data_IF_203629469812
#
_entry.id   IF_203629469812
#
_cell.length_a   1.000
_cell.length_b   1.000
_cell.length_c   1.000
_cell.angle_alpha   90.00
_cell.angle_beta   90.00
_cell.angle_gamma   90.00
#
_symmetry.space_group_name_H-M   'P 1'
#
loop_
_entity.id
_entity.type
_entity.pdbx_description
1 polymer ?
#
# COMPACT_ATOMS: atom_id res chain seq x y z
N UNK A 1 15.88 -95.46 6.19
CA UNK A 1 16.62 -94.23 6.35
C UNK A 1 16.17 -93.26 5.31
N UNK A 2 15.77 -92.29 6.41
CA UNK A 2 14.41 -91.53 6.10
C UNK A 2 15.52 -89.99 6.64
N UNK A 3 15.00 -89.09 5.61
CA UNK A 3 16.01 -87.99 5.52
C UNK A 3 14.98 -86.77 6.00
N UNK A 4 15.11 -86.04 7.04
CA UNK A 4 13.82 -84.94 7.63
C UNK A 4 14.21 -83.59 6.96
N UNK A 5 12.75 -83.07 6.21
CA UNK A 5 12.59 -82.01 5.33
C UNK A 5 12.94 -80.79 5.85
N UNK A 6 14.01 -79.80 5.97
CA UNK A 6 13.92 -78.62 6.39
C UNK A 6 12.91 -77.61 6.00
N UNK A 7 12.45 -77.88 7.36
CA UNK A 7 11.82 -76.22 6.98
C UNK A 7 11.76 -74.92 6.97
N UNK A 8 11.50 -74.06 5.86
CA UNK A 8 11.94 -72.56 5.58
C UNK A 8 11.28 -72.18 6.05
N UNK A 9 11.86 -71.15 7.23
CA UNK A 9 11.26 -69.82 7.64
C UNK A 9 11.06 -68.93 7.26
N UNK A 10 9.30 -68.27 6.72
CA UNK A 10 9.81 -67.46 6.02
C UNK A 10 9.92 -65.81 6.36
N UNK A 11 10.74 -65.15 5.72
CA UNK A 11 11.73 -63.67 5.91
C UNK A 11 10.78 -62.76 6.08
N UNK A 12 10.08 -61.86 6.72
CA UNK A 12 9.05 -61.27 6.62
C UNK A 12 10.02 -60.01 6.63
N UNK A 13 9.84 -59.57 5.00
CA UNK A 13 10.22 -58.51 4.61
C UNK A 13 9.72 -57.37 4.72
N UNK A 14 10.03 -56.42 5.84
CA UNK A 14 9.60 -55.12 5.61
C UNK A 14 9.95 -53.91 4.81
N UNK A 15 8.93 -53.27 4.28
CA UNK A 15 9.20 -52.76 3.70
C UNK A 15 9.82 -51.20 3.83
N UNK A 16 10.98 -50.83 3.81
CA UNK A 16 11.17 -49.34 4.53
C UNK A 16 11.06 -48.51 3.20
N UNK A 17 10.67 -49.01 2.09
CA UNK A 17 10.29 -47.60 0.90
C UNK A 17 8.91 -47.50 0.95
N UNK A 18 7.83 -47.69 2.02
CA UNK A 18 6.13 -47.44 1.93
C UNK A 18 6.46 -46.36 2.90
N UNK A 19 7.45 -46.41 3.94
CA UNK A 19 7.48 -45.72 5.30
C UNK A 19 8.35 -44.41 4.64
N UNK A 20 8.79 -44.40 4.35
CA UNK A 20 10.04 -43.75 3.27
C UNK A 20 8.54 -42.34 2.68
N UNK A 21 7.93 -43.08 1.69
CA UNK A 21 7.47 -42.51 0.89
C UNK A 21 6.03 -41.51 1.44
N UNK A 22 5.56 -42.00 2.89
CA UNK A 22 4.62 -41.63 3.79
C UNK A 22 5.40 -40.23 4.30
N UNK A 23 6.58 -40.39 4.97
CA UNK A 23 7.12 -39.17 5.75
C UNK A 23 7.70 -37.94 4.31
N UNK A 24 7.83 -38.54 3.39
CA UNK A 24 8.14 -37.67 2.28
C UNK A 24 6.49 -37.13 1.97
N UNK A 25 5.65 -37.37 1.31
CA UNK A 25 4.14 -37.10 1.49
C UNK A 25 4.16 -36.15 2.50
N UNK A 26 3.95 -36.72 3.68
CA UNK A 26 3.35 -35.76 4.82
C UNK A 26 4.59 -34.63 5.05
N UNK A 27 5.94 -34.74 4.80
CA UNK A 27 7.08 -33.34 4.39
C UNK A 27 6.11 -32.71 3.63
N UNK A 28 5.99 -33.26 2.36
CA UNK A 28 5.72 -32.37 1.22
C UNK A 28 4.38 -31.16 1.44
N UNK A 29 3.62 -32.27 2.06
CA UNK A 29 2.10 -31.74 2.20
C UNK A 29 2.18 -30.61 3.65
N UNK A 30 3.01 -30.63 4.72
CA UNK A 30 3.63 -29.66 5.37
C UNK A 30 4.20 -28.32 4.86
N UNK A 31 5.05 -28.70 3.71
CA UNK A 31 5.67 -27.56 2.98
C UNK A 31 4.59 -27.00 2.03
N UNK A 32 3.65 -27.46 2.14
CA UNK A 32 2.40 -27.11 0.93
C UNK A 32 1.96 -26.02 1.80
N UNK A 33 1.10 -26.88 3.05
CA UNK A 33 0.46 -25.68 4.01
C UNK A 33 1.13 -24.81 4.79
N UNK A 34 2.38 -24.37 4.71
CA UNK A 34 3.52 -23.85 5.40
C UNK A 34 3.23 -22.58 4.24
N UNK A 35 3.49 -23.04 2.86
CA UNK A 35 3.31 -22.15 1.70
C UNK A 35 2.07 -21.18 1.45
N UNK A 36 1.42 -22.38 1.53
CA UNK A 36 -0.22 -21.45 1.48
C UNK A 36 -0.49 -20.71 2.74
N UNK A 37 -0.36 -21.51 3.87
CA UNK A 37 -0.54 -19.77 4.86
C UNK A 37 0.51 -19.12 4.91
N UNK A 38 1.62 -19.03 4.34
CA UNK A 38 2.45 -18.08 4.32
C UNK A 38 2.54 -16.82 3.22
N UNK A 39 1.49 -17.72 1.91
CA UNK A 39 0.85 -16.45 1.42
C UNK A 39 -0.60 -16.30 1.30
N UNK A 40 -1.40 -16.82 2.36
CA UNK A 40 -2.32 -16.18 3.13
C UNK A 40 -1.93 -15.45 4.30
N UNK A 41 -0.97 -15.44 4.60
CA UNK A 41 -0.37 -14.04 5.45
C UNK A 41 -0.58 -12.97 4.74
N UNK A 42 -1.98 -12.17 4.22
CA UNK A 42 -1.73 -10.88 4.39
C UNK A 42 -0.63 -10.25 4.87
N UNK A 43 0.24 -9.75 3.85
CA UNK A 43 1.36 -8.61 4.07
C UNK A 43 0.26 -7.43 4.61
N UNK A 44 -0.28 -7.40 6.10
CA UNK A 44 -0.39 -6.25 6.12
C UNK A 44 1.01 -5.56 6.47
N UNK A 45 1.37 -5.27 5.14
CA UNK A 45 2.35 -3.48 5.36
C UNK A 45 1.14 -2.77 5.94
N UNK A 46 0.64 -3.23 7.20
CA UNK A 46 -0.42 -2.80 8.05
C UNK A 46 0.79 -0.88 7.64
N UNK A 47 -0.31 0.10 7.22
CA UNK A 47 0.17 1.75 7.60
C UNK A 47 0.02 1.31 8.80
N UNK A 48 1.57 1.69 9.48
CA UNK A 48 1.68 1.71 10.57
C UNK A 48 1.21 3.17 11.06
N UNK A 49 0.61 4.06 10.27
CA UNK A 49 0.15 5.23 10.01
C UNK A 49 -1.23 5.72 10.78
N UNK A 50 -2.48 4.89 9.57
CA UNK A 50 -3.67 5.00 10.21
C UNK A 50 -3.84 5.12 11.67
N UNK A 51 -4.57 5.91 12.51
CA UNK A 51 -4.77 6.30 13.73
C UNK A 51 -3.72 7.09 14.01
N UNK A 52 -3.09 7.16 13.18
CA UNK A 52 -1.99 8.24 14.30
C UNK A 52 -1.72 9.74 13.39
N UNK A 53 -0.96 10.07 14.47
CA UNK A 53 -0.49 11.65 13.48
C UNK A 53 0.24 11.62 12.49
N UNK A 54 -0.04 12.26 10.95
CA UNK A 54 0.47 12.24 10.50
C UNK A 54 1.69 12.87 9.71
N UNK A 55 3.04 12.11 9.37
CA UNK A 55 4.21 12.86 9.78
C UNK A 55 4.47 14.59 8.74
N UNK A 56 5.13 14.93 9.05
CA UNK A 56 5.49 16.21 7.93
C UNK A 56 5.22 15.88 6.53
N UNK A 57 5.57 17.04 5.68
CA UNK A 57 6.35 16.88 4.57
C UNK A 57 6.83 17.56 4.18
N UNK A 58 8.36 17.25 3.63
CA UNK A 58 9.98 18.12 3.78
C UNK A 58 9.67 18.30 2.14
N UNK A 59 10.61 19.41 1.94
CA UNK A 59 11.05 19.31 0.62
C UNK A 59 10.54 20.91 -0.49
N UNK A 60 11.30 21.02 -1.51
CA UNK A 60 11.34 22.32 -2.26
C UNK A 60 9.74 21.59 -2.56
N UNK A 61 9.18 22.78 -2.80
CA UNK A 61 7.81 23.01 -3.27
C UNK A 61 8.47 23.35 -5.49
N UNK A 62 7.60 22.84 -6.47
CA UNK A 62 7.45 22.50 -7.56
C UNK A 62 6.80 23.39 -8.01
N UNK A 63 5.61 23.33 -7.21
CA UNK A 63 4.38 23.67 -8.11
C UNK A 63 3.23 24.54 -7.04
N UNK A 64 2.79 25.95 -6.90
CA UNK A 64 1.28 25.65 -5.88
C UNK A 64 1.90 27.07 -4.67
N UNK A 65 1.18 26.70 -3.61
CA UNK A 65 1.99 27.61 -2.39
C UNK A 65 2.26 26.55 -1.62
N UNK A 66 3.30 27.22 -0.74
CA UNK A 66 3.55 26.35 0.33
C UNK A 66 2.71 26.16 1.61
N UNK A 67 2.44 24.76 2.14
CA UNK A 67 1.83 23.93 2.50
C UNK A 67 2.76 23.53 3.77
N UNK A 68 2.45 23.74 4.91
CA UNK A 68 2.45 22.83 5.99
C UNK A 68 1.30 22.00 6.54
N UNK A 69 1.11 20.84 6.62
CA UNK A 69 0.59 19.73 6.88
C UNK A 69 0.25 19.82 8.28
N UNK A 70 1.20 20.24 9.46
CA UNK A 70 0.74 20.15 10.95
C UNK A 70 -0.06 21.40 11.09
N UNK A 71 -0.18 22.28 10.15
CA UNK A 71 -1.25 23.53 10.39
C UNK A 71 -2.77 23.36 9.66
N UNK A 72 -3.09 22.39 9.16
CA UNK A 72 -3.85 21.69 8.52
C UNK A 72 -4.70 21.79 8.90
N UNK A 73 -6.41 22.73 8.52
CA UNK A 73 -7.65 22.68 9.19
C UNK A 73 -8.59 22.35 8.66
N UNK A 74 -8.00 21.01 7.53
CA UNK A 74 -8.91 20.55 6.46
C UNK A 74 -8.74 19.46 6.15
N UNK A 75 -9.37 18.48 5.32
CA UNK A 75 -9.07 16.93 4.97
C UNK A 75 -7.56 17.73 4.18
N UNK A 76 -6.65 16.74 3.67
CA UNK A 76 -5.98 16.86 3.09
C UNK A 76 -5.59 14.89 2.20
N UNK A 77 -5.25 15.26 1.02
CA UNK A 77 -4.77 13.96 0.29
C UNK A 77 -3.72 13.99 0.03
N UNK A 78 -2.67 13.69 0.45
CA UNK A 78 -1.05 13.21 0.60
C UNK A 78 -0.98 12.40 -0.41
N UNK A 79 -0.62 12.54 -1.68
CA UNK A 79 -0.47 11.56 -3.07
C UNK A 79 1.06 11.32 -2.79
N UNK A 80 1.66 10.31 -3.49
CA UNK A 80 3.23 9.75 -4.07
C UNK A 80 3.08 9.79 -4.99
N UNK A 81 3.11 9.95 -5.84
CA UNK A 81 3.87 9.80 -7.12
C UNK A 81 4.83 10.13 -8.25
N UNK A 82 4.67 9.59 -9.42
CA UNK A 82 5.75 9.92 -10.38
C UNK A 82 5.14 10.19 -11.64
N UNK A 83 6.03 10.86 -12.88
CA UNK A 83 5.01 10.92 -14.01
C UNK A 83 5.22 9.94 -15.00
N UNK A 84 6.32 9.16 -14.73
CA UNK A 84 6.51 7.55 -15.54
C UNK A 84 5.44 6.52 -15.01
N UNK A 85 5.14 6.80 -13.92
CA UNK A 85 4.37 5.37 -13.13
C UNK A 85 3.06 5.54 -13.82
N UNK A 86 2.52 4.75 -14.92
CA UNK A 86 1.21 4.46 -15.67
C UNK A 86 -0.24 4.59 -14.75
N UNK A 87 0.14 3.42 -13.13
CA UNK A 87 -1.02 3.80 -12.31
C UNK A 87 -1.15 5.25 -11.83
N UNK A 88 -0.03 5.89 -11.61
CA UNK A 88 -0.40 7.52 -11.22
C UNK A 88 -0.74 8.41 -11.73
N UNK A 89 -0.96 8.00 -13.35
CA UNK A 89 -1.22 8.70 -14.60
C UNK A 89 -2.56 8.77 -14.84
N UNK A 90 -3.21 7.00 -14.18
CA UNK A 90 -5.16 7.04 -14.73
C UNK A 90 -5.46 7.58 -13.60
N UNK A 91 -4.79 7.48 -12.42
CA UNK A 91 -5.60 8.06 -10.87
C UNK A 91 -5.68 9.44 -10.83
N UNK A 92 -4.76 10.51 -11.68
CA UNK A 92 -4.66 11.88 -11.39
C UNK A 92 -5.92 12.63 -12.05
N UNK A 93 -6.55 12.11 -13.26
CA UNK A 93 -7.83 12.80 -13.04
C UNK A 93 -8.91 12.79 -12.06
N UNK A 94 -9.01 11.68 -11.49
CA UNK A 94 -9.23 11.56 -10.34
C UNK A 94 -9.13 12.87 -8.73
N UNK A 95 -7.72 12.62 -9.13
CA UNK A 95 -7.49 13.85 -7.70
C UNK A 95 -7.85 15.03 -7.93
N UNK A 96 -7.84 15.34 -9.51
CA UNK A 96 -8.72 16.81 -10.24
C UNK A 96 -10.26 16.32 -9.97
N UNK A 97 -10.59 16.05 -10.08
CA UNK A 97 -12.29 16.03 -10.00
C UNK A 97 -12.52 16.02 -8.36
N UNK A 98 -11.41 15.42 -7.26
CA UNK A 98 -11.87 15.59 -5.84
C UNK A 98 -11.07 17.21 -5.61
N UNK A 99 -10.53 17.49 -6.17
CA UNK A 99 -9.66 18.75 -5.55
C UNK A 99 -10.51 20.23 -6.29
N UNK A 100 -10.96 19.85 -7.41
CA UNK A 100 -11.97 20.87 -8.11
C UNK A 100 -13.30 20.83 -7.54
N UNK A 101 -13.44 19.88 -7.01
CA UNK A 101 -14.80 19.99 -5.90
C UNK A 101 -14.58 20.61 -4.89
N UNK A 102 -14.09 20.06 -3.75
CA UNK A 102 -13.63 20.49 -2.68
C UNK A 102 -13.09 22.10 -2.29
N UNK A 103 -12.32 22.44 -3.68
CA UNK A 103 -12.25 23.47 -3.84
C UNK A 103 -13.05 25.10 -3.87
N UNK A 104 -14.27 24.38 -3.75
CA UNK A 104 -15.57 24.93 -3.72
C UNK A 104 -15.94 25.68 -1.87
N UNK A 105 -15.91 24.57 -1.69
CA UNK A 105 -16.14 24.45 0.11
C UNK A 105 -14.91 24.82 0.54
N UNK A 106 -13.59 24.90 0.60
CA UNK A 106 -12.24 24.77 0.75
C UNK A 106 -11.87 23.83 2.33
N UNK A 107 -12.69 22.89 2.28
CA UNK A 107 -12.85 21.54 3.00
C UNK A 107 -12.20 20.55 3.13
N UNK A 108 -11.38 20.59 1.62
CA UNK A 108 -10.59 19.77 1.57
C UNK A 108 -9.74 19.83 0.65
N UNK A 109 -8.18 19.62 0.51
CA UNK A 109 -7.14 19.24 -0.85
C UNK A 109 -6.52 18.33 -1.01
N UNK A 110 -5.72 18.59 -2.07
CA UNK A 110 -4.78 17.66 -2.67
C UNK A 110 -3.18 18.06 -2.52
N UNK A 111 -2.65 17.52 -2.02
CA UNK A 111 -0.88 17.86 -1.92
C UNK A 111 -0.60 16.29 -2.77
N UNK A 112 0.85 16.66 -3.67
CA UNK A 112 1.59 15.91 -4.28
C UNK A 112 3.11 15.59 -3.38
N UNK A 113 3.98 14.41 -3.61
CA UNK A 113 4.89 14.20 -3.38
C UNK A 113 5.76 13.78 -4.28
N UNK A 114 6.63 14.30 -5.06
CA UNK A 114 7.65 13.49 -5.97
C UNK A 114 8.09 12.27 -5.34
N UNK A 115 8.01 11.12 -6.21
CA UNK A 115 8.89 9.90 -5.60
C UNK A 115 9.77 9.87 -7.13
N UNK A 116 10.67 10.10 -6.86
CA UNK A 116 12.27 9.51 -7.55
C UNK A 116 12.02 9.76 -9.28
N UNK A 117 11.81 11.23 -9.14
CA UNK A 117 11.54 11.67 -11.03
C UNK A 117 12.07 13.20 -10.63
N UNK A 118 12.03 14.04 -12.24
CA UNK A 118 13.05 15.24 -12.02
C UNK A 118 11.89 16.16 -12.37
N UNK A 119 12.25 17.45 -11.56
CA UNK A 119 11.54 18.28 -11.07
C UNK A 119 10.94 19.33 -12.52
N UNK A 120 11.39 18.86 -13.88
CA UNK A 120 10.98 19.40 -15.54
C UNK A 120 10.29 18.58 -15.66
N UNK A 121 10.07 17.29 -15.47
CA UNK A 121 8.77 16.23 -16.05
C UNK A 121 7.93 16.69 -15.21
N UNK A 122 8.27 16.34 -14.26
CA UNK A 122 7.09 16.80 -13.15
C UNK A 122 6.15 18.15 -13.65
N UNK A 123 6.82 18.94 -13.75
CA UNK A 123 6.24 20.56 -14.02
C UNK A 123 5.63 20.46 -15.39
N UNK A 124 5.97 19.55 -16.46
CA UNK A 124 5.35 19.93 -17.47
C UNK A 124 4.24 18.58 -17.64
N UNK A 125 4.46 17.45 -16.70
CA UNK A 125 3.08 16.84 -16.37
C UNK A 125 1.82 17.49 -16.13
N UNK A 126 1.98 18.47 -14.99
CA UNK A 126 0.90 19.46 -14.76
C UNK A 126 0.41 20.23 -15.46
N UNK A 127 1.93 20.69 -16.16
CA UNK A 127 1.18 22.09 -17.11
C UNK A 127 -0.01 21.25 -18.44
N UNK A 128 0.67 20.27 -19.03
CA UNK A 128 -0.24 19.32 -19.72
C UNK A 128 -1.35 18.58 -19.48
N UNK A 129 -1.62 18.22 -17.92
CA UNK A 129 -3.14 17.32 -17.64
C UNK A 129 -3.59 17.79 -16.72
N UNK A 130 -3.11 19.22 -15.96
CA UNK A 130 -4.08 20.25 -15.23
C UNK A 130 -3.39 19.91 -13.47
N UNK A 131 -3.94 20.39 -13.06
CA UNK A 131 -3.94 20.09 -11.06
C UNK A 131 -3.28 20.86 -10.42
N UNK A 132 -4.52 21.85 -9.38
CA UNK A 132 -3.84 23.01 -9.11
C UNK A 132 -3.78 23.12 -7.86
N UNK A 133 -2.35 22.27 -7.21
CA UNK A 133 -2.50 22.04 -5.85
C UNK A 133 -0.70 21.97 -5.67
N UNK A 134 -0.43 21.92 -4.64
CA UNK A 134 0.86 22.07 -3.63
C UNK A 134 1.18 20.97 -4.41
N UNK A 135 2.86 20.54 -5.29
CA UNK A 135 3.81 19.71 -5.68
C UNK A 135 4.92 20.36 -4.78
N UNK A 136 5.75 19.18 -3.69
CA UNK A 136 6.69 18.68 -3.12
C UNK A 136 7.68 18.30 -3.95
N UNK A 137 9.21 18.74 -4.30
CA UNK A 137 9.73 17.88 -4.87
C UNK A 137 10.06 16.07 -4.27
N UNK A 138 11.16 15.54 -4.41
CA UNK A 138 11.33 14.63 -3.88
C UNK A 138 12.62 14.99 -2.92
N UNK A 139 12.68 14.64 -1.96
CA UNK A 139 13.53 15.16 -0.25
C UNK A 139 14.82 14.18 -0.16
N UNK A 140 15.30 13.41 -1.05
CA UNK A 140 15.72 12.28 -1.73
C UNK A 140 15.23 10.59 -1.10
N UNK A 141 13.75 10.95 -0.93
CA UNK A 141 12.60 9.62 -0.79
C UNK A 141 12.59 9.53 0.73
N UNK A 142 12.85 10.74 1.83
CA UNK A 142 13.06 10.79 3.40
C UNK A 142 11.37 10.85 3.99
N UNK A 143 10.94 11.80 2.90
CA UNK A 143 9.27 12.17 3.33
C UNK A 143 8.27 10.75 2.96
N UNK A 144 9.15 9.59 1.94
CA UNK A 144 8.27 8.11 1.27
C UNK A 144 8.83 7.59 2.30
N UNK A 145 9.86 7.52 3.06
CA UNK A 145 10.11 6.72 4.32
C UNK A 145 9.47 6.95 5.17
N UNK A 146 9.11 7.85 5.70
CA UNK A 146 8.84 8.58 7.03
C UNK A 146 6.56 8.10 6.89
N UNK A 147 6.35 8.59 5.96
CA UNK A 147 5.37 8.09 5.65
C UNK A 147 4.93 6.62 5.13
N UNK A 148 6.15 5.81 5.32
CA UNK A 148 6.21 4.33 4.73
C UNK A 148 5.62 3.86 3.51
N UNK A 149 6.06 4.60 2.78
CA UNK A 149 5.84 4.48 1.32
C UNK A 149 6.26 3.44 0.60
N UNK A 150 5.51 2.18 0.10
CA UNK A 150 6.16 0.52 -0.73
C UNK A 150 6.61 0.38 -2.04
N UNK A 151 5.60 1.72 -3.02
CA UNK A 151 5.53 1.65 -4.17
C UNK A 151 4.38 2.99 -4.48
N UNK A 152 4.40 3.33 -5.68
CA UNK A 152 3.45 4.21 -6.06
C UNK A 152 2.47 3.93 -7.18
N UNK A 153 1.51 4.06 -6.95
CA UNK A 153 0.99 5.78 -6.60
C UNK A 153 0.30 5.25 -5.21
N UNK A 154 0.47 5.43 -3.80
CA UNK A 154 0.21 5.67 -2.66
C UNK A 154 -0.24 6.69 -1.91
N UNK A 155 -1.50 6.73 -1.96
CA UNK A 155 -2.25 8.06 -1.27
C UNK A 155 -3.10 7.90 0.10
N UNK A 156 -3.01 8.93 0.99
CA UNK A 156 -2.99 9.17 2.30
C UNK A 156 -4.02 10.23 2.58
N UNK A 157 -5.23 9.67 3.38
CA UNK A 157 -6.35 11.10 3.83
C UNK A 157 -6.36 11.05 5.13
N UNK A 158 -5.93 11.97 5.65
CA UNK A 158 -5.20 13.22 6.48
C UNK A 158 -6.67 13.78 7.32
N UNK A 159 -6.82 13.76 8.18
CA UNK A 159 -8.04 14.47 8.66
C UNK A 159 -7.91 16.17 9.50
N UNK A 160 -8.51 16.98 9.49
CA UNK A 160 -8.59 18.20 9.82
C UNK A 160 -7.66 18.37 10.95
N UNK A 161 -7.56 17.41 12.16
CA UNK A 161 -7.10 17.30 13.48
C UNK A 161 -5.74 16.73 13.19
N UNK A 162 -5.34 16.37 11.95
CA UNK A 162 -3.97 15.97 11.73
C UNK A 162 -3.65 14.50 11.76
N UNK A 163 -4.61 13.63 11.80
CA UNK A 163 -4.71 12.26 11.79
C UNK A 163 -4.66 11.46 10.71
N UNK A 164 -4.00 10.39 10.46
CA UNK A 164 -4.21 9.53 9.11
C UNK A 164 -5.19 8.73 9.22
N UNK A 165 -6.57 9.03 8.41
CA UNK A 165 -7.62 8.08 8.67
C UNK A 165 -7.57 7.24 7.52
N UNK A 166 -7.31 6.77 6.37
CA UNK A 166 -7.13 6.01 5.15
C UNK A 166 -5.80 5.83 4.32
N UNK A 167 -5.43 4.52 3.92
CA UNK A 167 -4.39 4.69 2.69
C UNK A 167 -4.56 3.55 1.82
N UNK A 168 -4.53 4.62 0.78
CA UNK A 168 -5.13 3.84 -0.97
C UNK A 168 -3.43 3.43 -1.23
N UNK A 169 -3.81 1.96 -1.83
CA UNK A 169 -2.53 1.39 -2.76
C UNK A 169 -3.31 1.58 -4.17
N UNK A 170 -1.97 1.55 -5.13
CA UNK A 170 -2.38 1.13 -6.45
C UNK A 170 -3.43 2.57 -7.07
N UNK A 171 -3.95 3.42 -6.35
CA UNK A 171 -4.82 4.34 -7.11
C UNK A 171 -5.48 4.54 -6.46
N UNK A 172 -6.14 6.07 -6.27
CA UNK A 172 -7.95 6.26 -5.23
C UNK A 172 -8.47 6.69 -6.36
N UNK A 173 -9.85 6.89 -6.38
CA UNK A 173 -11.01 7.57 -6.78
C UNK A 173 -11.35 8.94 -6.07
N UNK A 174 -12.13 9.64 -6.48
CA UNK A 174 -13.18 10.40 -5.77
C UNK A 174 -13.84 9.80 -5.16
N UNK A 175 -14.68 9.63 -5.10
CA UNK A 175 -15.50 8.83 -4.76
C UNK A 175 -15.00 7.82 -3.37
N UNK A 176 -13.85 6.86 -3.90
CA UNK A 176 -12.99 6.66 -2.50
C UNK A 176 -12.68 7.56 -1.43
N UNK A 177 -12.18 8.20 -2.12
CA UNK A 177 -12.15 9.70 -0.50
C UNK A 177 -13.07 10.25 -0.16
N UNK A 178 -14.38 10.52 -0.79
CA UNK A 178 -15.47 10.99 -0.29
C UNK A 178 -16.05 10.40 0.52
N UNK A 179 -16.33 8.84 0.28
CA UNK A 179 -17.20 7.90 1.27
C UNK A 179 -16.18 7.76 2.30
N UNK A 180 -14.95 8.14 2.78
CA UNK A 180 -14.36 8.15 3.99
C UNK A 180 -14.28 9.26 4.52
N UNK A 181 -14.29 10.81 3.76
CA UNK A 181 -14.50 11.35 4.56
C UNK A 181 -16.46 11.73 4.97
N UNK A 182 -16.96 11.19 4.49
CA UNK A 182 -18.65 11.08 4.53
C UNK A 182 -18.65 9.95 5.88
N UNK A 183 -18.22 9.00 5.90
CA UNK A 183 -18.18 8.42 7.42
C UNK A 183 -17.50 8.66 8.92
N UNK A 184 -15.97 8.81 8.49
CA UNK A 184 -15.31 9.57 9.06
C UNK A 184 -16.39 11.15 10.20
N UNK A 185 -17.01 11.52 9.19
CA UNK A 185 -17.67 12.80 10.09
C UNK A 185 -18.79 12.24 10.50
N UNK A 186 -19.64 11.34 10.22
CA UNK A 186 -20.97 10.63 10.53
C UNK A 186 -20.36 10.14 11.99
N UNK A 187 -19.32 9.20 12.30
CA UNK A 187 -18.84 8.50 13.19
C UNK A 187 -17.89 10.18 14.33
N UNK A 188 -18.10 10.99 14.05
CA UNK A 188 -17.21 12.04 15.37
C UNK A 188 -18.93 13.09 15.57
N UNK A 189 -19.85 12.81 14.78
CA UNK A 189 -21.24 14.05 15.19
C UNK A 189 -21.94 12.66 15.85
N UNK A 190 -22.00 11.73 16.01
CA UNK A 190 -22.31 10.54 17.20
C UNK A 190 -21.89 10.34 18.71
#
# INVERSE_FOLDING_TARGET
>A
MTTPASEATPVRRSHPTRWAALVVGVVAIFLLVLLFTARTGERRTGTTLVGKAAPGVEGKVLRGDAFDLGNADRWVVVNFFATWCTPCIAEHPELRAFAEEHAKTGDARVISVVYDDQATAVQRFFDQRGGDWTVFDSDEGRTALDWGVAKIPESYLVSPNGTVVAKFISGVTQAQLDAVIASYDDEAGS
#
